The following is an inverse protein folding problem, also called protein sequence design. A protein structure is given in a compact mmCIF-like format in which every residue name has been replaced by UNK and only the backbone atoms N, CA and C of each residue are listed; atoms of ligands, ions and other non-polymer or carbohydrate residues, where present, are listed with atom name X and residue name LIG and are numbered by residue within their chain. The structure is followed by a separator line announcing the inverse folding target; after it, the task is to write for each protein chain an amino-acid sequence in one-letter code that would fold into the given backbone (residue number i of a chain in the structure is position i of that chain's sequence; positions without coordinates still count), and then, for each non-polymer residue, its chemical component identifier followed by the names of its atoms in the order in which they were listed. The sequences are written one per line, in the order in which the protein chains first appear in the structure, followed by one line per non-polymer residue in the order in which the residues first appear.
data_IF_043286886627
#
_entry.id   IF_043286886627
#
_cell.length_a   1.000
_cell.length_b   1.000
_cell.length_c   1.000
_cell.angle_alpha   90.00
_cell.angle_beta   90.00
_cell.angle_gamma   90.00
#
_symmetry.space_group_name_H-M   'P 1'
#
loop_
_entity.id
_entity.type
_entity.pdbx_description
1 polymer ?
#
# COMPACT_ATOMS: atom_id res chain seq x y z
N UNK A 1 12.03 21.90 -54.96
CA UNK A 1 11.75 22.82 -54.02
C UNK A 1 12.26 24.55 -55.02
N UNK A 2 13.26 24.91 -54.52
CA UNK A 2 13.84 25.75 -55.88
C UNK A 2 14.08 25.89 -56.77
N UNK A 3 14.58 24.50 -57.51
CA UNK A 3 14.11 24.56 -58.99
C UNK A 3 12.41 24.20 -59.59
N UNK A 4 11.91 24.14 -58.93
CA UNK A 4 10.14 23.75 -58.99
C UNK A 4 9.48 25.61 -59.00
N UNK A 5 10.25 26.35 -57.71
CA UNK A 5 10.01 27.73 -58.18
C UNK A 5 10.43 28.48 -58.56
N UNK A 6 11.50 28.49 -59.81
CA UNK A 6 12.40 29.22 -60.74
C UNK A 6 11.77 28.96 -62.10
N UNK A 7 10.81 27.97 -62.21
CA UNK A 7 9.77 27.05 -63.65
C UNK A 7 8.54 28.52 -63.43
N UNK A 8 8.34 29.03 -62.04
CA UNK A 8 7.01 29.69 -62.00
C UNK A 8 7.71 31.55 -62.11
N UNK A 9 8.75 31.43 -61.44
CA UNK A 9 9.09 32.93 -61.23
C UNK A 9 10.72 32.45 -61.23
N UNK A 10 11.44 32.97 -62.64
CA UNK A 10 12.52 33.03 -62.71
C UNK A 10 14.10 33.41 -61.69
N UNK A 11 13.30 34.82 -61.46
CA UNK A 11 14.55 35.26 -60.60
C UNK A 11 14.30 35.09 -59.12
N UNK A 12 13.42 34.30 -58.57
CA UNK A 12 13.15 33.74 -57.21
C UNK A 12 14.74 32.83 -56.53
N UNK A 13 14.56 33.87 -55.53
CA UNK A 13 16.01 33.79 -54.36
C UNK A 13 15.47 32.50 -53.11
N UNK A 14 16.62 32.19 -52.44
CA UNK A 14 16.51 31.13 -51.10
C UNK A 14 14.91 32.07 -50.65
N UNK A 15 14.23 31.52 -50.04
CA UNK A 15 13.37 32.15 -48.68
C UNK A 15 12.71 33.16 -49.52
N UNK A 16 12.69 33.20 -50.97
CA UNK A 16 11.93 34.32 -51.85
C UNK A 16 10.46 34.27 -51.74
N UNK A 17 9.32 34.98 -52.04
CA UNK A 17 7.49 34.80 -51.60
C UNK A 17 7.05 34.68 -52.92
N UNK A 18 6.69 33.33 -53.73
CA UNK A 18 5.79 33.59 -55.06
C UNK A 18 4.12 33.46 -54.63
N UNK A 19 3.94 34.47 -55.05
CA UNK A 19 2.33 34.98 -55.26
C UNK A 19 1.51 34.44 -56.31
N UNK A 20 0.52 33.26 -56.33
CA UNK A 20 -0.18 32.15 -57.20
C UNK A 20 -1.69 32.98 -56.99
N UNK A 21 -2.11 33.79 -58.22
CA UNK A 21 -3.21 33.95 -58.67
C UNK A 21 -4.01 32.60 -58.61
N UNK A 22 -5.32 32.47 -57.92
CA UNK A 22 -6.02 31.42 -57.79
C UNK A 22 -7.45 32.14 -58.03
N UNK A 23 -7.80 30.96 -59.42
CA UNK A 23 -9.29 31.99 -59.94
C UNK A 23 -10.42 31.60 -58.77
N UNK A 24 -10.94 32.98 -58.27
CA UNK A 24 -12.12 32.81 -57.32
C UNK A 24 -13.29 33.07 -57.90
N UNK A 25 -13.29 32.59 -59.84
CA UNK A 25 -14.84 32.77 -60.19
C UNK A 25 -15.94 31.25 -59.83
N UNK A 26 -14.97 30.09 -59.84
CA UNK A 26 -15.62 28.87 -59.13
C UNK A 26 -15.80 28.92 -57.63
N UNK A 27 -15.66 29.34 -56.94
CA UNK A 27 -16.16 29.47 -55.50
C UNK A 27 -17.65 29.98 -55.17
N UNK A 28 -18.86 29.32 -55.67
CA UNK A 28 -19.88 28.98 -55.34
C UNK A 28 -20.41 29.14 -54.00
N UNK A 29 -21.76 29.40 -53.83
CA UNK A 29 -21.82 29.54 -51.93
C UNK A 29 -21.83 28.79 -51.42
N UNK A 30 -21.85 27.22 -51.89
CA UNK A 30 -21.48 25.76 -51.37
C UNK A 30 -19.65 26.07 -50.71
N UNK A 31 -19.10 26.52 -51.67
CA UNK A 31 -17.45 26.58 -51.16
C UNK A 31 -17.33 27.73 -50.55
N UNK A 32 -17.81 28.77 -50.08
CA UNK A 32 -17.91 29.66 -49.12
C UNK A 32 -18.64 29.31 -47.98
N UNK A 33 -19.53 28.23 -47.43
CA UNK A 33 -19.80 28.03 -46.32
C UNK A 33 -19.10 26.64 -46.41
N UNK A 34 -18.67 26.23 -46.60
CA UNK A 34 -17.48 25.22 -46.21
C UNK A 34 -16.02 25.58 -45.79
N UNK A 35 -16.08 27.15 -46.35
CA UNK A 35 -14.81 27.64 -46.17
C UNK A 35 -15.18 28.04 -44.76
N UNK A 36 -16.27 28.76 -44.67
CA UNK A 36 -16.81 29.41 -43.49
C UNK A 36 -16.97 28.10 -42.26
N UNK A 37 -16.85 26.71 -42.46
CA UNK A 37 -17.05 25.64 -41.32
C UNK A 37 -15.59 25.24 -41.26
N UNK A 38 -14.77 25.27 -41.87
CA UNK A 38 -13.18 24.91 -41.90
C UNK A 38 -12.84 26.19 -41.14
N UNK A 39 -13.06 27.32 -41.10
CA UNK A 39 -12.46 28.59 -40.46
C UNK A 39 -13.04 28.60 -39.02
N UNK A 40 -14.04 27.89 -38.49
CA UNK A 40 -14.49 27.94 -37.29
C UNK A 40 -14.57 27.03 -36.97
N UNK A 41 -13.90 25.22 -37.11
CA UNK A 41 -13.70 24.12 -36.99
C UNK A 41 -11.69 24.45 -36.39
N UNK A 42 -11.20 25.52 -37.07
CA UNK A 42 -9.93 25.73 -36.87
C UNK A 42 -9.60 26.65 -35.97
N UNK A 43 -10.57 27.49 -35.40
CA UNK A 43 -10.63 28.51 -34.37
C UNK A 43 -11.20 27.65 -33.23
N UNK A 44 -12.01 27.19 -33.11
CA UNK A 44 -12.25 25.86 -32.14
C UNK A 44 -11.33 25.30 -31.72
N UNK A 45 -10.16 24.72 -32.61
CA UNK A 45 -9.38 24.05 -32.19
C UNK A 45 -8.28 24.56 -31.76
N UNK A 46 -7.72 25.75 -32.27
CA UNK A 46 -7.43 26.62 -31.95
C UNK A 46 -7.18 27.11 -30.32
N UNK A 47 -8.83 27.28 -30.36
CA UNK A 47 -9.55 27.67 -29.24
C UNK A 47 -9.13 26.96 -27.73
N UNK A 48 -9.00 25.68 -27.87
CA UNK A 48 -8.71 24.20 -27.35
C UNK A 48 -7.63 24.24 -26.53
N UNK A 49 -6.89 24.14 -28.01
CA UNK A 49 -5.33 23.99 -27.83
C UNK A 49 -4.71 25.27 -26.74
N UNK A 50 -5.10 26.45 -26.55
CA UNK A 50 -4.94 27.58 -25.88
C UNK A 50 -5.17 27.19 -24.59
N UNK A 51 -6.77 26.40 -24.43
CA UNK A 51 -7.13 26.55 -23.50
C UNK A 51 -6.80 25.05 -22.31
N UNK A 52 -6.09 23.92 -23.22
CA UNK A 52 -5.56 22.95 -22.97
C UNK A 52 -3.77 23.34 -22.42
N UNK A 53 -3.44 24.14 -23.30
CA UNK A 53 -1.66 24.67 -22.60
C UNK A 53 -2.20 25.89 -21.13
N UNK A 54 -3.17 26.12 -21.42
CA UNK A 54 -2.99 27.38 -19.63
C UNK A 54 -3.39 26.51 -19.01
N UNK A 55 -4.35 25.76 -18.62
CA UNK A 55 -4.45 24.91 -17.31
C UNK A 55 -3.52 23.78 -17.14
N UNK A 56 -3.26 23.17 -18.33
CA UNK A 56 -1.84 22.23 -18.00
C UNK A 56 -0.57 22.63 -17.22
N UNK A 57 -0.33 23.66 -17.28
CA UNK A 57 0.45 24.58 -16.43
C UNK A 57 0.47 24.46 -14.89
N UNK A 58 -1.18 24.75 -15.12
CA UNK A 58 -2.11 24.70 -13.70
C UNK A 58 -1.92 23.17 -12.93
N UNK A 59 -1.11 22.06 -13.64
CA UNK A 59 -1.67 21.22 -12.82
C UNK A 59 -0.74 21.10 -11.45
N UNK A 60 -1.86 20.56 -10.48
CA UNK A 60 -0.72 20.55 -9.24
C UNK A 60 -1.16 21.35 -8.28
N UNK A 61 -1.74 23.22 -8.76
CA UNK A 61 -2.23 24.14 -7.90
C UNK A 61 -3.60 24.01 -7.37
N UNK A 62 -3.94 24.95 -7.10
CA UNK A 62 -4.91 25.21 -5.99
C UNK A 62 -5.91 26.34 -6.61
N UNK A 63 -7.50 26.41 -6.95
CA UNK A 63 -7.68 26.89 -7.73
C UNK A 63 -9.19 27.02 -7.06
N UNK A 64 -10.02 28.54 -7.13
CA UNK A 64 -11.13 28.48 -6.52
C UNK A 64 -12.12 28.34 -7.72
N UNK A 65 -13.43 27.80 -7.59
CA UNK A 65 -13.65 27.36 -8.49
C UNK A 65 -15.80 27.53 -7.88
N UNK A 66 -16.36 27.60 -8.91
CA UNK A 66 -17.99 27.54 -8.38
C UNK A 66 -18.81 26.45 -9.06
N UNK A 67 -19.29 25.46 -7.90
CA UNK A 67 -20.27 24.69 -8.48
C UNK A 67 -21.08 25.26 -9.33
N UNK A 68 -21.50 24.50 -10.58
CA UNK A 68 -22.04 24.75 -11.98
C UNK A 68 -23.35 23.55 -12.04
N UNK A 69 -23.19 22.32 -11.72
CA UNK A 69 -24.47 21.15 -12.20
C UNK A 69 -23.71 20.22 -11.55
N UNK A 70 -24.69 19.30 -11.57
CA UNK A 70 -24.13 18.09 -10.80
C UNK A 70 -24.95 16.79 -12.04
N UNK A 71 -23.95 16.07 -12.50
CA UNK A 71 -23.94 15.41 -13.63
C UNK A 71 -23.15 13.58 -13.32
N UNK A 72 -24.34 12.88 -12.86
CA UNK A 72 -24.04 11.56 -13.29
C UNK A 72 -23.12 10.91 -12.09
N UNK A 73 -23.72 11.77 -10.73
CA UNK A 73 -22.83 11.81 -9.37
C UNK A 73 -21.13 12.72 -9.07
N UNK A 74 -20.98 13.06 -10.62
CA UNK A 74 -19.63 13.78 -10.79
C UNK A 74 -20.02 15.54 -10.58
N UNK A 75 -19.66 16.63 -10.34
CA UNK A 75 -19.66 17.84 -9.90
C UNK A 75 -18.59 18.72 -11.03
N UNK A 76 -19.57 19.52 -12.00
CA UNK A 76 -19.09 19.93 -12.79
C UNK A 76 -18.79 21.40 -12.00
N UNK A 77 -18.13 22.16 -12.15
CA UNK A 77 -17.19 23.40 -11.57
C UNK A 77 -16.90 24.28 -12.63
N UNK A 78 -16.77 25.35 -12.43
CA UNK A 78 -16.79 26.94 -12.86
C UNK A 78 -15.30 27.11 -12.95
N UNK A 79 -14.21 27.07 -13.93
CA UNK A 79 -12.92 27.60 -13.58
C UNK A 79 -12.87 28.80 -14.19
N UNK A 80 -13.47 29.46 -14.49
CA UNK A 80 -13.15 31.06 -14.90
C UNK A 80 -13.68 30.58 -16.93
N UNK A 81 -12.75 30.49 -17.92
CA UNK A 81 -12.93 30.11 -18.78
C UNK A 81 -13.34 29.05 -19.58
N UNK A 82 -13.44 28.03 -18.16
CA UNK A 82 -13.69 26.74 -19.04
C UNK A 82 -14.38 25.95 -17.69
N UNK A 83 -15.30 24.35 -18.07
CA UNK A 83 -15.62 23.79 -17.08
C UNK A 83 -14.25 22.81 -16.54
N UNK A 84 -14.71 22.53 -15.06
CA UNK A 84 -13.46 20.92 -14.69
C UNK A 84 -15.12 20.47 -14.19
N UNK A 85 -14.14 19.14 -14.11
CA UNK A 85 -14.97 18.01 -13.35
C UNK A 85 -14.39 17.79 -12.25
N UNK A 86 -15.34 17.33 -11.52
CA UNK A 86 -14.83 16.87 -9.77
C UNK A 86 -15.65 15.23 -10.11
N UNK A 87 -15.01 14.47 -10.67
CA UNK A 87 -15.27 12.83 -10.07
C UNK A 87 -15.39 12.85 -8.87
N UNK A 88 -16.74 11.54 -8.86
CA UNK A 88 -17.24 11.08 -7.66
C UNK A 88 -15.97 10.43 -6.41
N UNK A 89 -15.04 9.81 -7.38
CA UNK A 89 -13.42 9.13 -6.62
C UNK A 89 -12.97 10.33 -6.15
N UNK A 90 -13.09 11.22 -6.17
CA UNK A 90 -11.83 13.13 -6.16
C UNK A 90 -13.09 14.10 -5.27
N UNK A 91 -14.00 13.24 -5.42
CA UNK A 91 -14.85 13.96 -3.96
C UNK A 91 -14.66 13.50 -2.32
N UNK A 92 -14.85 14.18 -1.62
CA UNK A 92 -14.75 14.00 0.03
C UNK A 92 -16.21 13.43 0.73
N UNK A 93 -16.70 12.31 1.05
CA UNK A 93 -17.31 11.54 1.81
C UNK A 93 -18.24 12.65 2.84
N UNK A 94 -17.83 13.09 3.15
CA UNK A 94 -18.30 13.68 4.26
C UNK A 94 -18.99 15.74 3.50
N UNK A 95 -18.20 16.02 2.67
CA UNK A 95 -18.67 17.32 1.75
C UNK A 95 -19.97 17.03 1.34
N UNK A 96 -20.71 17.94 1.06
CA UNK A 96 -22.38 18.15 0.46
C UNK A 96 -22.20 19.49 -0.47
N UNK A 97 -21.98 19.57 -1.48
CA UNK A 97 -22.10 20.93 -2.12
C UNK A 97 -23.82 21.04 -2.54
N UNK A 98 -23.81 22.37 -2.86
CA UNK A 98 -24.76 23.03 -3.29
C UNK A 98 -24.76 23.75 -4.80
N UNK A 99 -25.30 23.95 -5.95
CA UNK A 99 -25.23 24.77 -7.00
C UNK A 99 -25.19 25.99 -6.42
N UNK A 100 -23.99 26.63 -7.12
CA UNK A 100 -23.52 28.31 -6.68
C UNK A 100 -22.37 28.09 -5.67
N UNK A 101 -21.78 27.05 -4.85
CA UNK A 101 -21.20 27.23 -3.37
C UNK A 101 -19.70 27.49 -4.23
N UNK A 102 -19.20 28.29 -3.90
CA UNK A 102 -17.44 28.40 -3.84
C UNK A 102 -16.73 27.44 -3.92
N UNK A 103 -15.81 26.83 -3.96
CA UNK A 103 -15.08 25.71 -3.45
C UNK A 103 -13.55 25.69 -3.94
N UNK A 104 -12.87 25.83 -3.29
CA UNK A 104 -11.16 25.43 -3.63
C UNK A 104 -10.99 23.98 -4.15
N UNK A 105 -10.26 23.81 -5.19
CA UNK A 105 -10.25 22.29 -5.84
C UNK A 105 -8.74 22.52 -6.32
N UNK A 106 -8.07 20.96 -6.33
CA UNK A 106 -6.46 20.86 -6.97
C UNK A 106 -6.61 20.67 -8.49
N UNK A 107 -6.33 20.89 -9.06
CA UNK A 107 -6.23 20.66 -10.78
C UNK A 107 -5.33 19.11 -10.57
N UNK A 108 -5.90 18.10 -10.71
CA UNK A 108 -4.90 17.07 -11.02
C UNK A 108 -4.28 16.94 -12.77
N UNK A 109 -4.95 17.11 -13.35
CA UNK A 109 -4.83 16.48 -14.74
C UNK A 109 -5.94 17.00 -15.88
N UNK A 110 -5.64 18.11 -17.24
CA UNK A 110 -6.10 18.33 -18.37
C UNK A 110 -6.08 16.89 -19.24
N UNK A 111 -7.34 16.50 -19.88
CA UNK A 111 -7.55 15.32 -21.12
C UNK A 111 -7.81 16.32 -22.08
N UNK A 112 -7.54 15.71 -23.12
CA UNK A 112 -7.34 16.13 -24.43
C UNK A 112 -9.26 15.19 -24.98
N UNK A 113 -10.15 15.69 -25.04
CA UNK A 113 -11.49 14.90 -25.89
C UNK A 113 -12.15 15.41 -26.61
N UNK A 114 -12.40 14.60 -27.33
CA UNK A 114 -13.37 14.79 -28.69
C UNK A 114 -13.80 16.18 -28.69
N UNK A 115 -14.60 16.64 -27.54
CA UNK A 115 -15.29 17.63 -27.51
C UNK A 115 -14.62 18.71 -26.63
N UNK A 116 -13.80 18.92 -26.66
CA UNK A 116 -12.69 19.74 -26.10
C UNK A 116 -11.35 19.26 -24.78
N UNK A 117 -10.71 20.04 -24.13
CA UNK A 117 -10.00 19.78 -23.02
C UNK A 117 -10.91 19.74 -21.78
N UNK A 118 -10.69 18.33 -20.92
CA UNK A 118 -11.39 18.77 -20.05
C UNK A 118 -10.41 18.64 -18.91
N UNK A 119 -10.54 19.67 -18.06
CA UNK A 119 -9.80 19.74 -16.70
C UNK A 119 -10.75 18.91 -15.68
N UNK A 120 -9.90 18.14 -15.07
CA UNK A 120 -9.98 17.46 -14.32
C UNK A 120 -9.75 17.96 -12.57
N UNK A 121 -10.34 18.36 -11.83
CA UNK A 121 -10.42 18.73 -10.12
C UNK A 121 -10.54 17.66 -9.25
N UNK A 122 -9.71 17.95 -8.06
CA UNK A 122 -10.06 16.91 -6.57
C UNK A 122 -10.13 17.88 -4.97
N UNK A 123 -11.14 16.97 -4.41
CA UNK A 123 -11.14 17.67 -3.17
C UNK A 123 -10.09 16.60 -2.13
N UNK A 124 -9.71 15.03 -3.19
CA UNK A 124 -8.95 14.39 -2.37
C UNK A 124 -7.47 14.81 -2.12
N UNK A 125 -7.16 15.25 -3.08
CA UNK A 125 -5.59 15.42 -3.01
C UNK A 125 -5.00 16.03 -1.77
N UNK A 126 -3.76 15.36 -1.17
CA UNK A 126 -2.81 16.27 -0.10
C UNK A 126 -2.42 17.46 0.12
N UNK A 127 -2.27 17.87 -1.39
CA UNK A 127 -1.44 19.17 -1.98
C UNK A 127 -2.81 20.16 -1.70
N UNK A 128 -4.07 19.79 -1.68
CA UNK A 128 -5.28 21.19 -1.37
C UNK A 128 -4.82 21.10 0.28
N UNK A 129 -4.49 20.45 1.34
CA UNK A 129 -4.04 21.09 2.53
C UNK A 129 -2.79 21.61 2.84
N UNK A 130 -2.01 21.36 2.36
CA UNK A 130 -1.02 21.77 2.16
C UNK A 130 -0.63 23.40 1.97
N UNK A 131 -1.89 23.35 0.60
CA UNK A 131 -1.89 24.95 0.63
C UNK A 131 -3.05 25.71 0.66
N UNK A 132 -3.92 25.25 1.92
CA UNK A 132 -4.60 25.88 2.89
C UNK A 132 -3.77 25.97 3.85
N UNK A 133 -2.92 25.20 4.69
CA UNK A 133 -1.57 25.73 5.64
C UNK A 133 -0.61 26.93 5.24
N UNK A 134 -0.50 26.62 3.52
CA UNK A 134 0.46 27.73 3.01
C UNK A 134 -0.09 29.30 3.25
N UNK A 135 -1.42 28.79 3.08
CA UNK A 135 -2.52 30.42 3.20
C UNK A 135 -2.55 30.81 4.47
N UNK A 136 -2.70 29.91 5.45
CA UNK A 136 -3.18 30.41 6.73
C UNK A 136 -2.45 30.50 7.36
N UNK A 137 -0.71 30.05 7.35
CA UNK A 137 0.33 30.34 7.84
C UNK A 137 1.38 30.93 7.30
N UNK A 138 1.29 32.14 7.76
CA UNK A 138 2.40 32.92 7.53
C UNK A 138 3.98 32.63 7.19
N UNK A 139 4.17 31.74 8.64
CA UNK A 139 5.69 30.70 8.66
C UNK A 139 5.64 29.87 7.69
N UNK A 140 4.87 29.22 7.01
CA UNK A 140 5.21 27.91 5.81
C UNK A 140 4.83 28.94 4.81
N UNK A 141 4.79 30.28 4.52
CA UNK A 141 4.48 31.19 3.37
C UNK A 141 5.67 31.83 2.92
N UNK A 142 6.63 32.18 4.26
CA UNK A 142 7.97 32.65 4.23
C UNK A 142 8.90 31.58 4.04
N UNK A 143 8.42 30.72 4.42
CA UNK A 143 9.44 29.07 3.94
C UNK A 143 10.04 29.21 5.63
N UNK A 144 10.03 29.84 6.45
CA UNK A 144 10.69 29.00 7.70
C UNK A 144 10.05 28.02 8.16
N UNK A 145 8.88 27.82 7.89
CA UNK A 145 7.78 26.09 8.28
C UNK A 145 8.18 26.02 7.20
N UNK A 146 8.53 24.61 6.95
CA UNK A 146 8.15 23.44 5.85
C UNK A 146 7.22 22.14 5.82
N UNK A 147 6.25 22.04 5.04
CA UNK A 147 5.79 21.18 5.11
C UNK A 147 6.37 19.60 4.31
N UNK A 148 6.99 18.68 5.30
CA UNK A 148 7.98 17.54 4.34
C UNK A 148 6.98 16.40 4.12
N UNK A 149 5.43 16.39 4.68
CA UNK A 149 5.02 15.10 3.79
C UNK A 149 3.61 15.71 4.73
N UNK A 150 2.93 14.89 3.89
CA UNK A 150 1.43 15.02 4.11
C UNK A 150 0.87 13.60 4.08
N UNK A 151 -0.21 12.94 4.60
CA UNK A 151 -1.27 11.55 4.25
C UNK A 151 -2.14 12.37 4.63
N UNK A 152 -3.35 11.52 3.47
CA UNK A 152 -4.42 11.74 3.60
C UNK A 152 -5.70 11.12 3.92
N UNK A 153 -6.74 10.59 4.69
CA UNK A 153 -7.68 10.55 4.28
C UNK A 153 -8.62 11.32 3.90
N UNK A 154 -9.20 11.57 2.80
CA UNK A 154 -10.23 12.97 2.59
C UNK A 154 -11.68 12.99 3.53
N UNK A 155 -11.50 13.61 4.10
CA UNK A 155 -13.31 14.28 4.90
C UNK A 155 -13.19 13.53 6.16
N UNK A 156 -12.29 12.26 6.64
CA UNK A 156 -12.15 12.09 7.61
C UNK A 156 -10.45 12.36 8.82
N UNK A 157 -9.36 12.20 8.16
CA UNK A 157 -8.17 12.52 8.81
C UNK A 157 -7.13 12.76 8.01
N UNK A 158 -6.41 13.78 8.42
CA UNK A 158 -4.80 14.15 7.60
C UNK A 158 -4.44 14.21 8.47
N UNK A 159 -2.87 13.52 8.49
CA UNK A 159 -1.35 13.68 8.95
C UNK A 159 -0.61 14.45 8.52
N UNK A 160 0.08 15.89 8.67
CA UNK A 160 0.88 16.56 8.24
C UNK A 160 2.59 16.45 9.22
N UNK A 161 3.68 16.18 8.28
CA UNK A 161 4.70 16.38 8.96
C UNK A 161 5.49 17.70 8.60
N UNK A 162 6.05 18.81 9.47
CA UNK A 162 6.31 20.02 9.64
C UNK A 162 7.27 20.02 10.26
N UNK A 163 8.65 20.57 10.10
CA UNK A 163 9.60 20.95 10.26
C UNK A 163 10.39 22.60 10.03
N UNK A 164 10.80 23.44 10.79
CA UNK A 164 10.78 24.24 10.82
C UNK A 164 12.83 24.48 10.56
N UNK A 165 13.10 25.53 9.58
CA UNK A 165 14.42 25.89 9.46
C UNK A 165 15.34 26.70 10.78
N UNK A 166 14.01 27.74 11.11
CA UNK A 166 15.21 28.10 12.80
C UNK A 166 14.84 27.47 13.52
N UNK A 167 15.58 27.19 14.65
CA UNK A 167 15.82 26.79 15.63
C UNK A 167 14.73 27.30 16.85
N UNK A 168 14.55 28.23 16.70
CA UNK A 168 13.66 29.28 17.81
C UNK A 168 12.61 29.30 17.40
N UNK A 169 12.33 28.54 16.63
CA UNK A 169 10.88 28.53 15.51
C UNK A 169 10.01 26.85 15.91
N UNK A 170 8.70 27.01 16.75
CA UNK A 170 8.30 25.78 16.57
C UNK A 170 7.09 25.00 15.78
N UNK A 171 7.58 24.54 14.92
CA UNK A 171 6.59 24.32 13.43
C UNK A 171 5.41 23.62 13.71
N UNK A 172 5.11 23.15 14.85
CA UNK A 172 3.83 22.49 15.53
C UNK A 172 2.69 23.80 16.15
N UNK A 173 3.32 25.00 16.88
CA UNK A 173 2.72 25.45 17.79
C UNK A 173 2.55 26.61 16.55
N UNK A 174 3.22 27.65 15.75
CA UNK A 174 3.15 28.06 13.91
C UNK A 174 1.93 27.62 13.27
N UNK A 175 1.80 26.06 13.07
CA UNK A 175 0.60 25.58 12.34
C UNK A 175 -0.78 25.46 12.98
N UNK A 176 -0.66 25.59 14.17
CA UNK A 176 -1.88 25.14 15.13
C UNK A 176 -2.32 26.34 15.55
N UNK A 177 -1.49 27.75 15.49
CA UNK A 177 -1.72 29.03 16.13
C UNK A 177 -2.47 29.17 17.45
N UNK A 178 -2.09 30.49 17.44
CA UNK A 178 -2.95 30.92 18.74
C UNK A 178 -4.51 30.06 19.19
N UNK A 179 -4.46 29.58 20.18
CA UNK A 179 -5.72 28.95 20.78
C UNK A 179 -6.61 27.44 20.05
N UNK A 180 -5.17 27.53 18.61
CA UNK A 180 -5.96 26.59 17.30
C UNK A 180 -6.57 27.19 16.26
N UNK A 181 -6.50 28.40 16.16
CA UNK A 181 -7.56 29.15 15.68
C UNK A 181 -7.01 29.03 14.18
N UNK A 182 -5.92 29.14 13.55
CA UNK A 182 -5.48 28.41 12.07
C UNK A 182 -5.58 26.96 11.33
N UNK A 183 -5.31 26.33 12.85
CA UNK A 183 -5.65 24.99 11.79
C UNK A 183 -7.45 24.90 12.14
N UNK A 184 -8.34 25.12 12.94
CA UNK A 184 -9.83 25.28 12.97
C UNK A 184 -9.99 25.88 11.62
N UNK A 185 -9.55 27.19 11.24
CA UNK A 185 -10.02 27.67 10.00
C UNK A 185 -9.98 26.48 8.80
N UNK A 186 -8.93 25.64 9.07
CA UNK A 186 -8.44 24.82 7.75
C UNK A 186 -9.44 23.52 7.67
N UNK A 187 -9.74 23.10 9.34
CA UNK A 187 -10.70 22.20 9.18
C UNK A 187 -11.95 22.35 9.01
N UNK A 188 -12.39 23.77 9.41
CA UNK A 188 -13.84 24.54 8.89
C UNK A 188 -13.99 24.22 7.40
N UNK A 189 -12.76 24.47 6.45
CA UNK A 189 -12.52 24.63 4.96
C UNK A 189 -13.04 23.19 4.35
N UNK A 190 -12.32 21.91 5.05
CA UNK A 190 -12.07 21.17 4.89
C UNK A 190 -13.55 20.31 5.59
N UNK A 191 -14.69 21.14 5.69
CA UNK A 191 -15.98 20.40 6.50
C UNK A 191 -15.87 19.44 8.02
N UNK A 192 -15.00 19.95 8.85
CA UNK A 192 -14.62 18.89 9.91
C UNK A 192 -13.56 17.80 9.85
N UNK A 193 -12.96 17.91 8.85
CA UNK A 193 -11.76 16.43 8.50
C UNK A 193 -10.75 17.17 9.52
N UNK A 194 -10.20 15.90 10.09
CA UNK A 194 -9.76 15.95 11.49
C UNK A 194 -7.64 16.21 10.94
N UNK A 195 -7.13 17.26 11.63
CA UNK A 195 -5.65 17.20 11.69
C UNK A 195 -4.73 17.08 12.32
N UNK A 196 -3.78 16.51 12.50
CA UNK A 196 -3.06 16.12 13.07
C UNK A 196 -2.18 16.81 12.59
N UNK A 197 -0.83 17.41 13.22
CA UNK A 197 0.15 18.41 12.93
C UNK A 197 1.31 17.41 13.84
N UNK A 198 2.34 17.34 12.97
CA UNK A 198 3.26 16.40 13.83
C UNK A 198 4.76 17.11 13.38
N UNK A 199 5.75 16.89 14.30
CA UNK A 199 7.43 17.45 14.40
C UNK A 199 7.80 16.33 13.29
N UNK A 200 8.62 17.03 12.09
CA UNK A 200 9.45 15.81 11.47
C UNK A 200 10.53 15.74 12.21
N UNK A 201 11.38 14.81 12.15
CA UNK A 201 12.74 14.41 12.32
C UNK A 201 13.14 14.04 11.64
N UNK A 202 14.61 13.76 11.18
CA UNK A 202 15.60 13.36 10.48
C UNK A 202 15.49 11.69 11.13
N UNK A 203 15.60 11.81 12.48
CA UNK A 203 15.94 10.05 12.94
C UNK A 203 14.36 9.66 12.99
N UNK A 204 14.25 8.12 12.06
CA UNK A 204 12.78 7.72 11.31
C UNK A 204 12.28 7.29 13.06
N UNK A 205 12.93 6.75 13.82
CA UNK A 205 12.63 5.96 15.24
C UNK A 205 11.66 7.43 16.12
N UNK A 206 12.07 8.78 15.70
CA UNK A 206 11.85 10.06 16.55
C UNK A 206 10.85 10.31 15.61
N UNK A 207 10.62 10.45 14.24
CA UNK A 207 9.41 10.76 13.69
C UNK A 207 8.36 9.66 13.36
N UNK A 208 8.67 8.63 13.77
CA UNK A 208 7.86 7.53 13.74
C UNK A 208 7.26 7.90 15.53
N UNK A 209 7.80 7.64 16.39
CA UNK A 209 6.87 8.12 18.03
C UNK A 209 5.72 9.30 17.39
N UNK A 210 6.11 10.48 17.22
CA UNK A 210 5.68 11.22 16.88
C UNK A 210 4.25 10.94 15.78
N UNK A 211 4.08 10.32 14.72
CA UNK A 211 3.54 9.84 13.84
C UNK A 211 2.22 8.85 14.41
N UNK A 212 2.64 8.84 15.55
CA UNK A 212 1.60 8.02 16.24
C UNK A 212 0.83 8.81 16.72
N UNK A 213 1.19 9.89 17.36
CA UNK A 213 0.21 10.68 18.11
C UNK A 213 -1.36 10.51 17.96
N UNK A 214 -2.13 10.51 18.81
CA UNK A 214 -2.32 10.89 20.08
C UNK A 214 -1.57 9.41 21.09
N UNK A 215 -1.14 8.29 20.87
CA UNK A 215 -1.22 7.40 21.50
C UNK A 215 0.86 7.74 21.77
N UNK A 216 0.93 7.22 23.19
CA UNK A 216 2.10 6.77 23.67
C UNK A 216 2.71 5.79 23.55
N UNK A 217 4.03 5.70 22.88
CA UNK A 217 5.19 4.41 22.19
C UNK A 217 5.74 4.34 23.70
N UNK A 218 5.90 2.68 24.30
CA UNK A 218 6.70 2.49 24.79
C UNK A 218 8.09 2.04 24.46
N UNK A 219 8.17 1.48 23.42
CA UNK A 219 9.24 1.33 22.87
C UNK A 219 8.92 1.15 21.02
N UNK A 220 10.00 1.49 20.52
CA UNK A 220 10.35 1.44 18.67
C UNK A 220 11.06 0.73 18.33
N UNK A 221 11.13 -0.60 17.47
CA UNK A 221 12.50 -1.14 17.04
C UNK A 221 12.26 -1.41 15.42
N UNK A 222 13.43 -1.49 14.73
CA UNK A 222 13.01 -1.47 13.77
C UNK A 222 13.61 -2.81 12.97
N UNK A 223 12.47 -3.49 12.49
CA UNK A 223 12.77 -4.98 11.84
C UNK A 223 13.74 -5.04 10.52
N UNK A 224 12.84 -4.55 10.12
CA UNK A 224 13.89 -4.46 8.73
C UNK A 224 14.28 -3.14 8.02
N UNK A 225 15.57 -2.66 7.86
CA UNK A 225 15.55 -1.34 7.32
C UNK A 225 15.68 -1.13 5.57
N UNK A 226 15.55 -2.78 4.96
CA UNK A 226 15.64 -3.03 3.55
C UNK A 226 14.60 -2.93 3.23
N UNK A 227 13.17 -3.25 3.92
CA UNK A 227 12.32 -3.49 3.59
C UNK A 227 11.02 -2.53 4.60
N UNK A 228 11.78 -1.68 4.73
CA UNK A 228 11.27 -0.27 5.51
C UNK A 228 9.95 -0.75 6.66
N UNK A 229 10.69 -2.15 7.68
CA UNK A 229 9.14 -2.55 8.68
C UNK A 229 10.29 -2.15 9.77
N UNK A 230 9.46 -1.59 10.44
CA UNK A 230 9.45 -1.36 12.15
C UNK A 230 7.94 -1.57 12.82
N UNK A 231 8.50 -2.06 14.24
CA UNK A 231 7.85 -2.89 15.33
C UNK A 231 7.94 -1.10 16.44
N UNK A 232 5.99 -1.78 17.01
CA UNK A 232 5.62 -0.30 17.73
C UNK A 232 5.20 -1.06 19.12
N UNK A 233 6.13 -0.88 19.94
CA UNK A 233 5.01 -1.81 21.71
C UNK A 233 4.64 -0.16 22.12
N UNK A 234 3.53 -0.99 22.42
CA UNK A 234 2.45 0.14 23.38
C UNK A 234 1.98 -0.88 24.36
N UNK A 235 1.37 0.56 25.60
CA UNK A 235 0.95 0.08 26.70
C UNK A 235 -0.70 -0.72 26.16
N UNK A 236 -0.92 -1.63 26.91
CA UNK A 236 -2.43 -2.60 26.22
C UNK A 236 -3.66 -1.05 26.42
N UNK A 237 -3.78 -1.06 27.34
CA UNK A 237 -4.89 1.11 27.58
C UNK A 237 -4.07 1.72 26.19
N UNK A 238 -3.48 1.83 25.33
CA UNK A 238 -3.21 2.83 23.87
C UNK A 238 -2.67 2.04 23.08
N UNK A 239 -3.20 0.35 23.04
CA UNK A 239 -3.30 0.00 21.77
C UNK A 239 -4.25 0.21 20.83
N UNK A 240 -5.38 0.71 21.33
CA UNK A 240 -6.67 0.73 20.59
C UNK A 240 -6.76 1.78 19.96
N UNK A 241 -5.83 3.22 20.97
CA UNK A 241 -5.55 4.55 20.27
C UNK A 241 -4.50 4.46 19.04
N UNK A 242 -3.32 3.61 19.71
CA UNK A 242 -2.57 3.39 18.57
C UNK A 242 -2.62 3.15 16.96
N UNK A 243 -3.81 2.51 16.90
CA UNK A 243 -4.36 1.89 16.08
C UNK A 243 -5.37 2.41 15.51
N UNK A 244 -6.13 2.86 16.27
CA UNK A 244 -6.91 4.17 15.83
C UNK A 244 -8.37 3.62 15.23
N UNK A 245 -9.52 3.42 15.08
CA UNK A 245 -10.72 3.35 14.44
C UNK A 245 -10.43 2.84 13.07
N UNK A 246 -10.51 1.86 12.75
CA UNK A 246 -9.95 0.46 11.82
C UNK A 246 -9.08 0.83 11.28
N UNK A 247 -7.86 0.75 12.21
CA UNK A 247 -6.20 1.13 11.46
C UNK A 247 -6.14 1.93 10.91
N UNK A 248 -6.80 3.68 10.93
CA UNK A 248 -6.69 4.73 10.85
C UNK A 248 -5.46 5.58 11.19
N UNK A 249 -5.20 5.60 12.22
CA UNK A 249 -3.98 5.88 12.52
C UNK A 249 -2.53 5.40 12.34
N UNK A 250 -2.49 4.23 12.48
CA UNK A 250 -1.29 3.50 11.95
C UNK A 250 -1.41 3.21 10.55
N UNK A 251 -1.97 3.18 9.84
CA UNK A 251 -1.84 3.76 8.35
C UNK A 251 -1.66 4.94 7.35
N UNK A 252 -2.34 5.93 8.36
CA UNK A 252 -1.98 7.60 7.85
C UNK A 252 -0.37 7.23 8.73
N UNK A 253 -0.12 7.27 9.82
CA UNK A 253 1.29 7.01 10.14
C UNK A 253 2.27 6.31 9.47
N UNK A 254 2.08 5.21 8.75
CA UNK A 254 2.62 4.94 7.68
C UNK A 254 3.04 5.13 6.32
N UNK A 255 1.50 6.11 5.66
CA UNK A 255 1.84 6.80 5.02
C UNK A 255 2.93 7.75 4.51
N UNK A 256 2.60 8.70 5.94
CA UNK A 256 3.56 9.56 6.42
C UNK A 256 4.90 9.39 6.41
N UNK A 257 5.27 8.40 7.17
CA UNK A 257 6.91 8.44 7.09
C UNK A 257 7.50 7.51 5.60
N UNK A 258 7.15 6.18 5.47
CA UNK A 258 6.87 5.30 4.62
C UNK A 258 7.41 4.34 4.60
N UNK A 259 7.16 3.78 5.91
CA UNK A 259 7.64 2.87 6.70
C UNK A 259 6.36 1.32 6.80
N UNK A 260 6.57 0.42 6.79
CA UNK A 260 5.49 -0.21 7.35
C UNK A 260 5.23 -0.58 9.13
N UNK A 261 4.26 -0.55 9.64
CA UNK A 261 4.17 0.16 11.20
C UNK A 261 3.86 -1.08 11.57
N UNK A 262 4.30 -2.39 12.54
CA UNK A 262 3.36 -2.91 13.39
C UNK A 262 3.18 -2.78 14.68
N UNK A 263 2.13 -2.85 15.06
CA UNK A 263 1.86 -2.58 16.53
C UNK A 263 1.27 -3.76 16.65
N UNK A 264 2.12 -3.85 18.56
CA UNK A 264 2.06 -5.30 19.29
C UNK A 264 1.69 -4.26 20.77
N UNK A 265 0.84 -5.00 21.84
CA UNK A 265 1.21 -4.67 22.96
C UNK A 265 2.02 -5.21 23.79
N UNK A 266 2.41 -4.68 25.03
CA UNK A 266 3.41 -5.42 26.07
C UNK A 266 3.21 -6.65 26.16
N UNK A 267 1.88 -6.98 26.33
CA UNK A 267 1.65 -8.55 26.69
C UNK A 267 1.81 -8.86 25.31
N UNK A 268 1.45 -9.12 24.33
CA UNK A 268 1.40 -9.67 23.04
C UNK A 268 3.43 -9.77 23.23
N UNK A 269 4.15 -8.70 23.05
CA UNK A 269 5.40 -8.55 22.99
C UNK A 269 6.22 -9.46 24.03
N UNK A 270 5.24 -9.59 25.35
CA UNK A 270 5.93 -10.20 26.40
C UNK A 270 5.77 -11.64 25.77
N UNK A 271 4.66 -12.43 25.37
CA UNK A 271 4.39 -13.48 25.13
C UNK A 271 4.74 -14.49 23.51
N UNK A 272 5.04 -13.78 22.99
CA UNK A 272 6.11 -13.52 21.43
C UNK A 272 7.36 -13.81 22.30
N UNK A 273 8.16 -12.96 23.16
CA UNK A 273 9.55 -13.38 23.67
C UNK A 273 9.60 -14.57 24.72
N UNK A 274 8.38 -14.59 25.27
CA UNK A 274 8.66 -15.89 26.32
C UNK A 274 8.71 -17.03 25.14
N UNK A 275 7.81 -17.04 24.15
CA UNK A 275 7.44 -18.59 23.15
C UNK A 275 8.82 -18.48 22.54
N UNK A 276 9.93 -17.18 21.92
CA UNK A 276 10.74 -17.75 21.46
C UNK A 276 11.94 -18.25 22.21
N UNK A 277 12.10 -18.25 23.50
CA UNK A 277 12.63 -18.32 24.68
C UNK A 277 12.72 -20.08 24.84
N UNK A 278 11.34 -20.75 24.88
CA UNK A 278 10.88 -21.34 25.08
C UNK A 278 11.38 -23.00 24.30
N UNK A 279 11.19 -22.36 22.49
CA UNK A 279 11.56 -22.78 21.41
C UNK A 279 13.14 -22.82 21.08
N UNK A 280 13.58 -21.94 21.91
CA UNK A 280 15.09 -21.85 21.61
C UNK A 280 15.70 -22.85 23.11
N UNK A 281 15.27 -23.09 24.24
CA UNK A 281 15.35 -24.01 24.61
C UNK A 281 15.44 -25.82 24.45
N UNK A 282 14.51 -25.87 23.94
CA UNK A 282 13.66 -26.82 23.13
C UNK A 282 14.64 -27.50 22.21
N UNK A 283 15.18 -26.55 21.71
CA UNK A 283 16.48 -26.46 20.34
C UNK A 283 17.68 -26.65 21.28
N UNK A 284 18.02 -26.57 21.99
CA UNK A 284 19.19 -26.07 22.99
C UNK A 284 19.69 -27.93 22.70
N UNK A 285 21.19 -27.94 22.17
CA UNK A 285 21.26 -29.73 22.52
C UNK A 285 21.11 -29.97 24.15
N UNK A 286 20.59 -31.13 24.47
CA UNK A 286 20.66 -31.82 25.48
C UNK A 286 21.77 -32.45 26.19
N UNK A 287 22.41 -32.06 27.15
CA UNK A 287 23.49 -32.97 27.20
C UNK A 287 23.31 -34.04 28.08
N UNK A 288 24.07 -34.97 27.87
CA UNK A 288 23.99 -36.65 28.25
C UNK A 288 23.87 -36.76 29.40
N UNK A 289 24.82 -36.15 30.70
CA UNK A 289 24.63 -35.36 31.76
C UNK A 289 23.07 -35.63 32.38
N UNK A 290 22.32 -34.90 32.05
CA UNK A 290 20.64 -35.32 32.12
C UNK A 290 19.87 -36.08 31.89
N UNK A 291 20.37 -37.16 31.28
CA UNK A 291 19.66 -38.37 30.38
C UNK A 291 19.34 -39.12 31.62
N UNK A 292 17.75 -39.58 31.90
CA UNK A 292 17.89 -40.87 32.65
C UNK A 292 18.14 -42.18 32.52
N UNK A 293 18.41 -42.96 33.03
CA UNK A 293 18.94 -44.06 32.88
C UNK A 293 20.66 -44.62 31.72
N UNK A 294 20.90 -43.58 31.62
CA UNK A 294 22.43 -43.62 31.58
C UNK A 294 23.36 -43.35 32.81
N UNK A 295 24.37 -44.56 32.89
CA UNK A 295 25.32 -44.38 33.98
C UNK A 295 26.81 -43.14 33.58
N UNK A 296 27.21 -42.72 34.59
CA UNK A 296 28.34 -41.59 35.10
C UNK A 296 29.47 -42.10 33.89
N UNK A 297 29.47 -43.39 33.72
CA UNK A 297 30.79 -44.37 32.89
C UNK A 297 30.43 -44.23 31.68
N UNK A 298 29.27 -44.24 31.58
CA UNK A 298 28.86 -44.45 30.29
C UNK A 298 28.63 -43.05 29.80
N UNK A 299 28.41 -41.91 30.17
CA UNK A 299 28.74 -40.68 29.70
C UNK A 299 29.85 -40.08 28.98
N UNK A 300 30.98 -40.44 30.28
CA UNK A 300 32.07 -40.54 30.18
C UNK A 300 32.52 -41.12 28.76
N UNK A 301 32.46 -42.36 28.13
CA UNK A 301 32.63 -42.84 27.18
C UNK A 301 32.52 -42.54 26.33
N UNK A 302 30.90 -42.24 26.04
CA UNK A 302 29.96 -41.34 24.74
C UNK A 302 31.07 -39.72 24.66
N UNK A 303 31.56 -39.24 25.88
CA UNK A 303 32.19 -37.50 25.58
C UNK A 303 33.56 -37.89 25.35
N UNK A 304 34.16 -39.17 25.54
CA UNK A 304 35.38 -39.68 24.91
C UNK A 304 35.49 -39.94 23.45
N UNK A 305 34.58 -40.00 22.70
CA UNK A 305 34.29 -40.67 21.52
C UNK A 305 33.61 -39.21 20.61
N UNK A 306 33.37 -38.20 20.97
CA UNK A 306 33.27 -37.05 21.05
C UNK A 306 31.66 -37.01 20.62
N UNK A 307 30.63 -37.69 21.47
CA UNK A 307 29.14 -37.65 21.63
C UNK A 307 29.08 -36.97 22.74
N UNK A 308 28.67 -35.54 22.70
CA UNK A 308 28.38 -34.33 24.22
C UNK A 308 27.23 -34.62 24.22
N UNK A 309 26.21 -34.59 23.17
CA UNK A 309 24.68 -34.47 23.30
C UNK A 309 23.54 -35.57 22.79
N UNK A 310 22.45 -35.27 23.37
CA UNK A 310 21.91 -36.62 23.05
C UNK A 310 21.27 -36.55 21.91
N UNK A 311 21.01 -35.56 20.82
CA UNK A 311 20.68 -35.49 19.46
C UNK A 311 22.22 -36.25 18.53
N UNK A 312 22.97 -36.12 18.89
CA UNK A 312 24.21 -36.30 18.43
C UNK A 312 24.48 -38.23 18.75
N UNK A 313 23.63 -38.39 20.06
CA UNK A 313 23.57 -40.00 20.31
C UNK A 313 22.53 -40.52 19.34
N UNK A 314 21.50 -39.87 19.11
CA UNK A 314 20.02 -40.39 18.78
C UNK A 314 20.63 -40.71 17.28
N UNK A 315 20.88 -39.95 16.28
CA UNK A 315 21.49 -39.90 14.77
C UNK A 315 22.79 -40.92 15.21
N UNK A 316 22.91 -41.73 15.76
CA UNK A 316 24.23 -43.15 15.69
C UNK A 316 23.03 -43.99 15.32
N UNK A 317 24.04 -44.58 14.15
CA UNK A 317 23.04 -46.35 14.16
C UNK A 317 23.70 -47.25 15.24
N UNK A 318 23.19 -48.51 15.52
CA UNK A 318 23.65 -49.42 16.39
C UNK A 318 25.45 -49.78 16.20
N UNK A 319 25.43 -50.29 15.09
CA UNK A 319 26.73 -50.60 14.62
C UNK A 319 28.02 -49.60 14.36
N UNK A 320 27.48 -48.16 14.58
CA UNK A 320 28.57 -47.08 14.99
C UNK A 320 28.77 -47.23 16.31
N UNK A 321 28.06 -47.31 17.40
CA UNK A 321 27.70 -47.49 18.95
C UNK A 321 28.71 -48.82 19.48
N UNK A 322 28.67 -50.31 17.97
CA UNK A 322 29.27 -51.26 18.79
C UNK A 322 31.22 -50.61 18.38
N UNK A 323 31.44 -49.87 17.80
CA UNK A 323 32.52 -49.15 17.37
C UNK A 323 33.36 -48.76 18.50
N UNK A 324 32.51 -48.33 19.30
CA UNK A 324 33.16 -47.34 20.43
C UNK A 324 33.72 -48.13 21.80
N UNK A 325 34.96 -48.31 21.78
CA UNK A 325 35.98 -48.97 23.08
C UNK A 325 34.94 -49.30 24.12
N UNK A 326 35.02 -50.31 24.82
CA UNK A 326 33.77 -50.46 25.78
C UNK A 326 32.28 -50.39 25.67
N UNK A 327 31.50 -50.21 24.66
CA UNK A 327 30.06 -50.17 24.49
C UNK A 327 30.00 -51.75 23.79
N UNK A 328 29.20 -52.61 24.34
CA UNK A 328 28.73 -53.88 23.83
C UNK A 328 27.11 -53.95 23.82
N UNK A 329 26.94 -54.80 23.07
CA UNK A 329 25.30 -55.04 22.28
C UNK A 329 24.20 -55.04 23.98
N UNK A 330 24.44 -55.56 24.95
CA UNK A 330 23.78 -54.91 26.00
C UNK A 330 23.93 -53.20 26.86
N UNK A 331 24.59 -52.98 26.31
CA UNK A 331 24.94 -51.39 26.78
C UNK A 331 24.37 -50.29 25.84
N UNK A 332 24.22 -50.74 24.26
CA UNK A 332 23.32 -50.10 23.42
C UNK A 332 22.10 -50.61 23.63
N UNK A 333 21.38 -51.64 23.99
CA UNK A 333 19.99 -52.10 24.28
C UNK A 333 19.84 -50.92 25.01
N UNK A 334 20.41 -50.64 26.21
CA UNK A 334 20.22 -49.75 27.39
C UNK A 334 20.06 -48.25 26.99
N UNK A 335 21.21 -48.30 25.87
CA UNK A 335 21.24 -46.92 25.42
C UNK A 335 19.50 -46.78 24.88
N UNK A 336 19.03 -47.66 23.87
CA UNK A 336 17.90 -47.67 22.97
C UNK A 336 16.51 -47.24 23.86
N UNK A 337 16.68 -48.10 25.03
CA UNK A 337 15.46 -48.09 26.10
C UNK A 337 15.99 -46.71 26.74
N UNK A 338 16.58 -46.04 26.62
CA UNK A 338 16.95 -44.99 27.81
C UNK A 338 16.33 -43.61 26.64
N UNK A 339 16.56 -43.53 25.39
CA UNK A 339 16.56 -42.75 24.44
C UNK A 339 15.04 -42.73 24.10
N UNK A 340 14.32 -43.79 24.09
CA UNK A 340 13.04 -44.18 23.92
C UNK A 340 11.83 -43.94 24.67
N UNK A 341 12.60 -44.02 26.23
CA UNK A 341 12.00 -43.61 27.26
C UNK A 341 12.03 -42.11 27.50
N UNK A 342 13.03 -41.17 27.20
CA UNK A 342 13.01 -39.74 27.15
C UNK A 342 12.21 -39.59 25.91
N UNK A 343 12.54 -39.72 25.18
CA UNK A 343 11.25 -38.86 23.90
C UNK A 343 9.73 -39.45 23.83
N UNK A 344 9.43 -40.17 25.02
CA UNK A 344 8.16 -40.59 25.03
C UNK A 344 7.61 -39.56 25.84
N UNK A 345 8.59 -39.17 26.98
CA UNK A 345 8.40 -38.37 27.98
C UNK A 345 8.61 -36.98 27.50
N UNK A 346 8.93 -36.35 26.26
CA UNK A 346 8.98 -35.05 25.23
C UNK A 346 7.97 -35.06 24.96
N UNK A 347 7.45 -33.79 25.37
CA UNK A 347 5.83 -32.41 24.71
C UNK A 347 5.70 -32.75 23.05
N UNK A 348 7.47 -32.66 23.07
CA UNK A 348 7.01 -32.61 21.07
C UNK A 348 7.24 -33.98 20.54
N UNK A 349 7.19 -35.18 21.29
CA UNK A 349 7.10 -36.90 20.66
C UNK A 349 5.59 -36.86 21.15
N UNK A 350 4.88 -36.29 21.93
CA UNK A 350 3.60 -36.67 22.64
C UNK A 350 2.58 -35.81 21.31
N UNK A 351 2.98 -34.43 20.98
CA UNK A 351 1.92 -33.59 20.23
C UNK A 351 2.16 -34.63 18.26
N UNK A 352 3.36 -34.72 18.32
CA UNK A 352 3.79 -35.39 17.04
C UNK A 352 3.04 -36.72 17.07
N UNK A 353 3.17 -37.86 17.78
CA UNK A 353 1.89 -39.09 18.25
C UNK A 353 0.53 -38.64 18.31
N UNK A 354 0.10 -37.59 18.86
CA UNK A 354 -1.41 -37.29 18.96
C UNK A 354 -1.84 -36.64 17.51
N UNK A 355 -0.63 -36.02 16.69
CA UNK A 355 -1.10 -35.60 15.42
C UNK A 355 -1.06 -37.01 14.16
N UNK A 356 0.17 -37.97 14.54
CA UNK A 356 -0.26 -39.15 13.73
C UNK A 356 -1.44 -39.77 14.17
N UNK A 357 -1.75 -40.16 15.11
CA UNK A 357 -3.21 -40.65 15.93
C UNK A 357 -4.18 -40.30 14.89
N UNK A 358 -4.29 -38.89 15.17
CA UNK A 358 -5.45 -38.30 14.66
C UNK A 358 -5.79 -38.25 12.96
N UNK A 359 -4.70 -38.17 12.15
CA UNK A 359 -4.14 -38.50 10.67
C UNK A 359 -4.62 -40.16 10.88
N UNK A 360 -4.84 -40.78 11.46
CA UNK A 360 -4.95 -42.54 11.23
C UNK A 360 -6.12 -42.58 11.90
N UNK A 361 -6.63 -41.61 12.35
CA UNK A 361 -8.76 -41.74 12.49
C UNK A 361 -9.18 -41.44 11.14
N UNK A 362 -8.62 -40.31 11.01
CA UNK A 362 -9.15 -39.97 9.69
C UNK A 362 -9.55 -40.53 8.38
N UNK A 363 -8.31 -41.36 7.80
CA UNK A 363 -8.13 -42.10 7.44
C UNK A 363 -9.07 -43.77 6.96
N UNK A 364 -9.73 -43.74 8.04
CA UNK A 364 -10.21 -45.38 8.65
C UNK A 364 -11.81 -45.00 8.15
N UNK A 365 -12.63 -43.64 7.85
CA UNK A 365 -13.64 -43.58 7.11
C UNK A 365 -14.26 -43.52 5.92
N UNK A 366 -12.97 -44.02 4.85
CA UNK A 366 -13.50 -44.70 3.28
C UNK A 366 -13.95 -45.78 3.28
N UNK A 367 -15.10 -45.70 2.88
CA UNK A 367 -15.73 -46.75 2.44
C UNK A 367 -15.30 -47.41 1.14
N UNK A 368 -14.72 -48.88 1.39
CA UNK A 368 -14.32 -49.34 -0.10
C UNK A 368 -15.46 -49.48 -1.46
N UNK A 369 -15.35 -48.69 -2.58
CA UNK A 369 -15.95 -48.33 -3.69
C UNK A 369 -15.06 -49.64 -4.39
N UNK A 370 -16.27 -51.01 -4.64
CA UNK A 370 -15.84 -52.01 -5.48
C UNK A 370 -14.80 -52.16 -6.29
N UNK A 371 -14.09 -53.26 -6.35
CA UNK A 371 -13.42 -54.07 -7.84
C UNK A 371 -14.08 -54.04 -8.87
N UNK A 372 -13.89 -53.54 -10.04
CA UNK A 372 -14.90 -54.01 -11.26
C UNK A 372 -14.19 -55.53 -11.42
N UNK A 373 -14.61 -56.21 -11.69
CA UNK A 373 -14.87 -57.58 -12.42
C UNK A 373 -14.80 -57.40 -14.34
N UNK A 374 -13.98 -58.59 -14.97
CA UNK A 374 -13.72 -58.34 -16.24
C UNK A 374 -14.66 -59.04 -16.87
N UNK A 375 -15.20 -58.51 -18.28
CA UNK A 375 -15.65 -59.17 -19.01
C UNK A 375 -17.08 -58.59 -20.01
N UNK A 376 -17.38 -57.81 -20.67
CA UNK A 376 -17.60 -58.63 -22.21
C UNK A 376 -18.27 -57.53 -23.12
N UNK A 377 -17.36 -57.39 -24.45
CA UNK A 377 -17.74 -57.11 -25.51
C UNK A 377 -19.13 -56.68 -25.89
N UNK A 378 -19.06 -55.12 -26.53
CA UNK A 378 -20.47 -55.07 -27.42
C UNK A 378 -20.86 -53.90 -27.94
N UNK A 379 -20.54 -53.27 -29.26
CA UNK A 379 -21.26 -52.49 -29.93
C UNK A 379 -21.83 -50.91 -29.50
N UNK A 380 -20.98 -50.19 -30.22
CA UNK A 380 -21.58 -48.97 -31.60
C UNK A 380 -23.25 -48.44 -31.11
N UNK A 381 -22.97 -46.97 -31.23
CA UNK A 381 -24.56 -46.26 -31.94
C UNK A 381 -24.52 -44.97 -31.55
N UNK A 382 -23.85 -43.88 -32.18
CA UNK A 382 -24.51 -42.67 -32.74
C UNK A 382 -25.42 -42.17 -32.18
N UNK A 383 -25.84 -40.79 -31.95
CA UNK A 383 -26.25 -39.91 -32.53
C UNK A 383 -27.01 -38.60 -31.31
N UNK A 384 -26.67 -37.58 -31.84
CA UNK A 384 -27.51 -36.41 -31.59
C UNK A 384 -27.93 -35.96 -30.68
N UNK A 385 -27.35 -34.43 -31.43
CA UNK A 385 -28.35 -33.22 -30.84
C UNK A 385 -29.79 -33.01 -29.62
N UNK A 386 -29.61 -31.67 -28.91
CA UNK A 386 -30.86 -30.84 -29.48
C UNK A 386 -30.89 -29.68 -28.39
N UNK A 387 -29.86 -28.51 -28.45
CA UNK A 387 -30.70 -27.32 -28.03
C UNK A 387 -32.14 -27.47 -27.19
N UNK A 388 -32.12 -25.81 -26.19
CA UNK A 388 -33.27 -25.04 -26.27
C UNK A 388 -32.56 -24.38 -24.58
N UNK A 389 -32.77 -23.30 -24.34
CA UNK A 389 -33.13 -21.91 -24.02
C UNK A 389 -34.29 -21.93 -23.28
N UNK A 390 -34.05 -21.43 -21.78
CA UNK A 390 -35.24 -20.62 -21.47
C UNK A 390 -34.86 -19.75 -20.49
N UNK A 391 -34.82 -18.48 -20.67
CA UNK A 391 -34.65 -17.10 -19.96
C UNK A 391 -36.63 -17.41 -19.33
N UNK A 392 -37.11 -17.28 -18.12
CA UNK A 392 -37.95 -15.45 -18.18
C UNK A 392 -37.31 -14.79 -16.24
N UNK A 393 -37.25 -13.67 -17.22
CA UNK A 393 -37.65 -12.64 -16.10
C UNK A 393 -38.49 -12.92 -15.11
N UNK A 394 -38.05 -11.48 -13.97
CA UNK A 394 -39.06 -10.56 -13.23
C UNK A 394 -37.66 -9.77 -12.20
#
# INVERSE_FOLDING_TARGET
MVDEARTIKPDVQMEGEIEFQKPTAVLGRIAAQMAKQVIFQKVREAERESVYAEYHKHVGEVVNCVVKRFENGDIIVELGKTEGKLPKREQSKLESFSVTDRIRVVIIKVEKTSKGPQVIVSRTDPTLVQHLFQTEVPEIYDGTVQIKNAAREAGERTKIAVSSREKDVDPVGACVGMKGTRVQSIIRELRGEKIDIIQWSDDVVTFATNAISPAKISRVSIVDSNEKIMEMVVEDSQLSLAIGKKGQNVRLASKLIGWRIDIKSEEEKRAEVESQMDQMQESAPTPLENMPGLTPNLVQKLNAAGIATLEQLADLSPEDLENIPGIGEKTIERISDALSEYYAQSPAYQDEMERLTQQHMFSKDEPEAGKPKPGAEGSAVESKETSKENVPEE
#
